data_IF_005224351862
#
_entry.id   IF_005224351862
#
_cell.length_a   1.000
_cell.length_b   1.000
_cell.length_c   1.000
_cell.angle_alpha   90.00
_cell.angle_beta   90.00
_cell.angle_gamma   90.00
#
_symmetry.space_group_name_H-M   'P 1'
#
loop_
_entity.id
_entity.type
_entity.pdbx_description
1 polymer ?
#
# COMPACT_ATOMS: atom_id res chain seq x y z
N UNK A 1 13.19 -79.90 -30.62
CA UNK A 1 13.24 -81.27 -30.31
C UNK A 1 13.34 -82.31 -31.20
N UNK A 2 14.16 -83.02 -31.79
CA UNK A 2 14.60 -83.28 -32.45
C UNK A 2 15.71 -85.05 -32.43
N UNK A 3 15.45 -85.92 -33.23
CA UNK A 3 16.50 -87.31 -33.37
C UNK A 3 17.45 -87.57 -32.22
N UNK A 4 17.21 -88.97 -31.72
CA UNK A 4 17.66 -89.99 -32.34
C UNK A 4 19.15 -90.88 -32.85
N UNK A 5 19.29 -92.17 -32.52
CA UNK A 5 19.92 -92.85 -32.82
C UNK A 5 21.19 -93.00 -33.39
N UNK A 6 21.96 -94.52 -32.80
CA UNK A 6 23.20 -95.51 -33.54
C UNK A 6 24.07 -95.09 -32.13
N UNK A 7 24.93 -96.37 -31.95
CA UNK A 7 24.91 -97.60 -32.60
C UNK A 7 26.09 -98.09 -33.21
N UNK A 8 27.33 -98.63 -33.40
CA UNK A 8 28.21 -99.22 -34.25
C UNK A 8 28.71 -100.26 -33.49
N UNK A 9 28.93 -101.30 -34.09
CA UNK A 9 29.62 -102.68 -33.61
C UNK A 9 30.63 -103.50 -34.94
N UNK A 10 31.59 -104.12 -34.43
CA UNK A 10 33.14 -104.78 -34.85
C UNK A 10 33.75 -103.65 -35.87
N UNK A 11 35.07 -104.92 -36.33
CA UNK A 11 35.56 -105.78 -36.65
C UNK A 11 37.16 -105.94 -36.73
N UNK A 12 37.49 -107.43 -37.33
CA UNK A 12 38.94 -107.81 -37.68
C UNK A 12 39.16 -108.26 -36.23
N UNK A 13 40.64 -109.62 -35.97
CA UNK A 13 41.28 -110.58 -37.21
C UNK A 13 41.66 -111.60 -36.48
N UNK A 14 42.45 -112.55 -36.51
CA UNK A 14 42.33 -114.10 -37.46
C UNK A 14 42.94 -115.22 -36.88
N UNK A 15 43.29 -116.37 -37.38
CA UNK A 15 42.30 -117.53 -38.33
C UNK A 15 42.99 -118.98 -38.00
N UNK A 16 42.47 -119.63 -37.89
CA UNK A 16 42.47 -121.58 -38.67
C UNK A 16 43.55 -122.37 -37.34
N UNK A 17 43.68 -123.92 -37.44
CA UNK A 17 43.13 -124.78 -38.59
C UNK A 17 42.81 -125.52 -37.45
N UNK A 18 42.29 -126.56 -38.18
CA UNK A 18 41.98 -128.19 -38.00
C UNK A 18 42.76 -129.30 -38.35
N UNK A 19 42.62 -130.35 -37.78
CA UNK A 19 42.16 -131.79 -38.27
C UNK A 19 41.90 -132.93 -37.22
N UNK A 20 42.12 -134.30 -37.78
CA UNK A 20 41.27 -135.42 -37.05
C UNK A 20 41.58 -136.44 -38.30
N UNK A 21 41.44 -138.31 -37.82
CA UNK A 21 40.74 -138.59 -36.46
C UNK A 21 41.27 -140.63 -36.67
N UNK A 22 41.08 -141.27 -36.37
CA UNK A 22 40.98 -142.93 -36.64
C UNK A 22 42.06 -144.07 -36.04
N UNK A 23 41.90 -145.06 -35.83
CA UNK A 23 40.34 -146.29 -36.28
C UNK A 23 41.59 -148.15 -35.80
N UNK A 24 41.12 -148.53 -34.59
CA UNK A 24 40.78 -149.64 -34.49
C UNK A 24 41.92 -150.96 -34.92
N UNK A 25 42.00 -152.20 -34.35
CA UNK A 25 41.42 -153.40 -33.82
C UNK A 25 41.96 -154.68 -33.46
N UNK A 26 41.93 -155.26 -32.55
CA UNK A 26 41.67 -156.78 -31.50
C UNK A 26 43.77 -157.42 -32.58
N UNK A 27 43.45 -158.37 -31.05
CA UNK A 27 43.52 -159.61 -30.33
C UNK A 27 44.66 -160.71 -31.31
N UNK A 28 45.74 -161.20 -30.66
CA UNK A 28 45.97 -162.45 -30.59
C UNK A 28 47.58 -162.94 -29.69
N UNK A 29 47.02 -163.60 -29.12
CA UNK A 29 48.40 -165.15 -28.09
C UNK A 29 48.34 -164.19 -26.35
N UNK A 30 47.88 -164.97 -25.86
CA UNK A 30 47.67 -164.53 -24.26
C UNK A 30 49.44 -164.88 -23.56
N UNK A 31 50.47 -164.95 -24.34
CA UNK A 31 51.73 -165.56 -24.11
C UNK A 31 52.83 -164.05 -23.58
N UNK A 32 52.72 -163.24 -24.18
CA UNK A 32 53.78 -161.59 -24.47
C UNK A 32 53.61 -160.42 -23.34
N UNK A 33 52.30 -160.83 -22.55
CA UNK A 33 51.25 -159.94 -21.53
C UNK A 33 52.39 -159.65 -20.54
N UNK A 34 53.07 -160.18 -19.64
CA UNK A 34 53.86 -160.36 -18.70
C UNK A 34 55.06 -159.36 -18.89
N UNK A 35 55.92 -159.87 -19.78
CA UNK A 35 57.21 -158.62 -20.17
C UNK A 35 56.90 -157.44 -20.87
N UNK A 36 55.97 -157.09 -21.17
CA UNK A 36 55.32 -155.62 -21.80
C UNK A 36 54.70 -154.56 -20.51
N UNK A 37 54.33 -155.10 -19.85
CA UNK A 37 53.80 -154.76 -18.27
C UNK A 37 54.67 -154.14 -17.27
N UNK A 38 55.56 -154.57 -17.13
CA UNK A 38 57.03 -154.59 -16.67
C UNK A 38 57.79 -153.07 -16.82
N UNK A 39 57.25 -153.40 -18.37
CA UNK A 39 58.38 -152.06 -19.12
C UNK A 39 57.26 -150.65 -19.15
N UNK A 40 56.08 -150.86 -19.16
CA UNK A 40 55.35 -149.39 -18.92
C UNK A 40 55.24 -148.80 -17.69
N UNK A 41 54.94 -149.21 -16.79
CA UNK A 41 55.47 -148.95 -15.42
C UNK A 41 56.27 -148.19 -15.01
N UNK A 42 57.83 -148.58 -15.72
CA UNK A 42 59.05 -147.74 -15.71
C UNK A 42 58.65 -146.03 -16.07
N UNK A 43 58.05 -146.32 -17.04
CA UNK A 43 57.78 -145.20 -18.13
C UNK A 43 57.10 -144.13 -17.84
N UNK A 44 55.95 -144.92 -17.27
CA UNK A 44 54.96 -143.68 -16.58
C UNK A 44 55.79 -143.20 -15.23
N UNK A 45 56.09 -143.97 -14.26
CA UNK A 45 56.96 -143.44 -13.27
C UNK A 45 57.56 -141.54 -13.48
N UNK A 46 58.41 -142.63 -14.38
CA UNK A 46 59.49 -140.67 -14.80
C UNK A 46 59.00 -139.68 -15.18
N UNK A 47 57.65 -140.61 -16.52
CA UNK A 47 57.21 -138.68 -16.39
C UNK A 47 56.37 -137.57 -15.18
N UNK A 48 55.40 -138.57 -14.35
CA UNK A 48 54.96 -137.65 -13.26
C UNK A 48 56.11 -137.12 -12.83
N UNK A 49 57.26 -137.72 -12.55
CA UNK A 49 58.11 -137.13 -10.92
C UNK A 49 58.84 -135.97 -11.76
N UNK A 50 58.97 -135.73 -12.98
CA UNK A 50 60.22 -134.76 -13.45
C UNK A 50 59.50 -133.77 -14.30
N UNK A 51 58.44 -133.77 -14.81
CA UNK A 51 58.11 -133.21 -16.28
C UNK A 51 56.83 -131.97 -15.49
N UNK A 52 56.45 -132.78 -14.77
CA UNK A 52 55.06 -131.87 -14.16
C UNK A 52 54.98 -130.93 -13.26
N UNK A 53 56.41 -131.12 -12.08
CA UNK A 53 56.72 -129.98 -11.72
C UNK A 53 57.19 -128.64 -12.03
N UNK A 54 58.32 -128.64 -12.95
CA UNK A 54 59.00 -127.29 -14.05
C UNK A 54 58.12 -126.58 -14.45
N UNK A 55 56.85 -127.57 -15.46
CA UNK A 55 55.67 -126.63 -15.79
C UNK A 55 54.47 -125.97 -14.29
N UNK A 56 54.61 -126.19 -13.80
CA UNK A 56 53.91 -125.40 -12.49
C UNK A 56 54.75 -124.54 -11.83
N UNK A 57 55.79 -124.51 -11.99
CA UNK A 57 57.21 -123.56 -11.55
C UNK A 57 56.67 -122.32 -11.89
N UNK A 58 56.81 -122.43 -13.07
CA UNK A 58 56.69 -121.41 -14.88
C UNK A 58 55.73 -120.43 -14.47
N UNK A 59 54.19 -121.35 -14.29
CA UNK A 59 53.17 -120.91 -14.11
C UNK A 59 52.59 -119.95 -13.32
N UNK A 60 53.39 -120.46 -11.99
CA UNK A 60 53.11 -119.54 -10.39
C UNK A 60 54.11 -118.18 -10.70
N UNK A 61 55.36 -118.15 -11.51
CA UNK A 61 56.02 -116.89 -11.62
C UNK A 61 55.39 -116.39 -12.74
N UNK A 62 54.68 -116.64 -13.40
CA UNK A 62 53.95 -115.83 -14.53
C UNK A 62 53.05 -114.97 -13.64
N UNK A 63 51.87 -115.71 -13.29
CA UNK A 63 50.86 -115.38 -12.15
C UNK A 63 51.77 -114.42 -11.19
N UNK A 64 52.62 -114.23 -10.80
CA UNK A 64 53.35 -113.25 -9.20
C UNK A 64 53.52 -112.39 -10.51
N UNK A 65 54.22 -112.56 -11.27
CA UNK A 65 54.40 -111.29 -12.41
C UNK A 65 52.81 -110.45 -12.36
N UNK A 66 52.14 -111.04 -12.98
CA UNK A 66 50.69 -110.62 -13.24
C UNK A 66 50.61 -109.53 -11.94
N UNK A 67 50.55 -110.43 -10.76
CA UNK A 67 49.32 -110.15 -9.85
C UNK A 67 50.53 -108.70 -8.95
N UNK A 68 51.98 -108.56 -9.17
CA UNK A 68 53.48 -107.66 -8.89
C UNK A 68 53.22 -106.15 -9.92
N UNK A 69 52.70 -106.36 -11.20
CA UNK A 69 52.31 -105.04 -11.94
C UNK A 69 50.54 -104.97 -11.79
N UNK A 70 49.74 -105.76 -11.57
CA UNK A 70 48.51 -105.00 -11.37
C UNK A 70 48.17 -104.49 -9.71
N UNK A 71 49.58 -105.22 -8.83
CA UNK A 71 49.41 -104.42 -8.04
C UNK A 71 50.37 -103.15 -7.87
N UNK A 72 51.19 -102.98 -8.34
CA UNK A 72 51.72 -101.25 -8.94
C UNK A 72 50.67 -100.33 -9.75
N UNK A 73 49.78 -101.23 -10.48
CA UNK A 73 49.53 -100.59 -11.11
C UNK A 73 47.91 -99.98 -10.03
N UNK A 74 47.62 -100.38 -9.62
CA UNK A 74 46.78 -100.40 -8.54
C UNK A 74 47.26 -99.25 -7.48
N UNK A 75 48.35 -99.28 -6.98
CA UNK A 75 49.03 -98.36 -6.08
C UNK A 75 49.25 -96.98 -6.78
N UNK A 76 49.49 -97.13 -8.16
CA UNK A 76 49.54 -95.63 -9.05
C UNK A 76 47.87 -95.08 -8.51
N UNK A 77 46.61 -96.02 -9.40
CA UNK A 77 45.71 -95.65 -9.74
C UNK A 77 44.84 -95.14 -8.08
N UNK A 78 45.41 -95.63 -6.86
CA UNK A 78 45.22 -94.90 -5.36
C UNK A 78 45.97 -93.62 -5.68
N UNK A 79 47.16 -93.42 -5.90
CA UNK A 79 48.04 -92.09 -5.46
C UNK A 79 47.61 -91.66 -6.51
N UNK A 80 46.65 -91.54 -7.59
CA UNK A 80 46.33 -90.30 -8.68
C UNK A 80 44.79 -89.93 -7.97
N UNK A 81 44.28 -91.49 -7.76
CA UNK A 81 42.80 -90.91 -6.90
C UNK A 81 43.09 -90.39 -5.19
N UNK A 82 43.78 -90.33 -4.60
CA UNK A 82 44.68 -89.40 -3.60
C UNK A 82 45.16 -88.30 -3.57
N UNK A 83 45.41 -87.88 -4.76
CA UNK A 83 45.76 -86.80 -5.26
C UNK A 83 44.49 -85.75 -6.05
N UNK A 84 43.64 -86.27 -6.75
CA UNK A 84 42.92 -86.08 -6.61
C UNK A 84 41.41 -85.53 -5.58
N UNK A 85 41.47 -86.46 -4.37
CA UNK A 85 40.93 -86.47 -3.13
C UNK A 85 41.35 -85.02 -2.47
N UNK A 86 42.76 -85.29 -2.22
CA UNK A 86 43.28 -83.77 -1.82
C UNK A 86 43.21 -82.48 -2.66
N UNK A 87 43.16 -82.48 -4.11
CA UNK A 87 42.89 -81.28 -4.61
C UNK A 87 41.29 -81.03 -4.57
N UNK A 88 40.51 -81.80 -4.68
CA UNK A 88 39.34 -81.82 -4.33
C UNK A 88 38.72 -81.22 -2.66
N UNK A 89 39.35 -81.46 -1.89
CA UNK A 89 39.18 -81.18 -0.70
C UNK A 89 39.99 -79.62 -0.86
N UNK A 90 40.87 -79.47 -0.76
CA UNK A 90 41.16 -78.02 -1.30
C UNK A 90 40.24 -76.65 -1.84
N UNK A 91 39.60 -77.51 -2.79
CA UNK A 91 38.84 -76.96 -4.06
C UNK A 91 37.57 -76.27 -3.02
N UNK A 92 37.23 -77.25 -2.79
CA UNK A 92 36.15 -77.33 -1.66
C UNK A 92 36.13 -76.75 -0.14
N UNK A 93 36.99 -76.53 0.17
CA UNK A 93 38.07 -75.72 0.96
C UNK A 93 37.64 -74.11 0.53
N UNK A 94 38.50 -73.87 -0.55
CA UNK A 94 38.28 -72.16 -1.10
C UNK A 94 37.04 -71.80 -1.43
N UNK A 95 36.02 -72.91 -2.06
CA UNK A 95 34.75 -72.83 -2.61
C UNK A 95 34.25 -72.49 -1.13
N UNK A 96 34.10 -72.71 -0.07
CA UNK A 96 33.58 -72.66 1.36
C UNK A 96 34.01 -71.65 1.73
N UNK A 97 35.44 -70.89 1.89
CA UNK A 97 36.15 -70.26 2.29
C UNK A 97 35.52 -68.38 1.55
N UNK A 98 35.04 -68.68 0.05
CA UNK A 98 34.26 -67.93 -0.52
C UNK A 98 33.19 -67.55 0.05
N UNK A 99 32.08 -68.71 0.29
CA UNK A 99 30.85 -68.87 0.10
C UNK A 99 30.59 -67.85 1.51
N UNK A 100 31.80 -67.73 2.86
CA UNK A 100 31.40 -67.60 3.94
C UNK A 100 31.73 -65.66 3.70
N UNK A 101 32.59 -65.73 3.07
CA UNK A 101 33.03 -63.83 2.90
C UNK A 101 31.88 -63.81 1.86
N UNK A 102 31.33 -64.33 0.92
CA UNK A 102 30.02 -63.94 0.44
C UNK A 102 28.98 -63.56 1.38
N UNK A 103 28.31 -64.66 2.66
CA UNK A 103 27.83 -64.81 2.93
C UNK A 103 27.79 -63.51 4.19
N UNK A 104 28.81 -63.23 4.65
CA UNK A 104 29.60 -61.69 5.13
C UNK A 104 29.23 -60.67 4.65
N UNK A 105 29.58 -60.54 2.86
CA UNK A 105 29.02 -59.13 2.43
C UNK A 105 27.79 -58.99 2.02
N UNK A 106 26.60 -60.18 2.21
CA UNK A 106 25.67 -59.86 1.96
C UNK A 106 24.73 -59.68 3.22
N UNK A 107 25.07 -59.90 4.20
CA UNK A 107 24.94 -59.72 5.51
C UNK A 107 25.07 -57.88 5.70
N UNK A 108 26.16 -57.77 5.60
CA UNK A 108 26.47 -56.28 5.55
C UNK A 108 26.02 -55.26 4.67
N UNK A 109 25.48 -55.76 3.58
CA UNK A 109 24.83 -55.20 2.51
C UNK A 109 22.89 -54.79 3.04
N UNK A 110 22.67 -56.40 3.79
CA UNK A 110 21.81 -56.03 4.13
C UNK A 110 21.37 -55.14 5.17
N UNK A 111 22.20 -55.37 6.31
CA UNK A 111 22.03 -54.11 7.40
C UNK A 111 22.39 -52.37 6.89
N UNK A 112 23.22 -52.39 5.68
CA UNK A 112 22.73 -50.70 4.93
C UNK A 112 21.77 -50.47 4.30
N UNK A 113 21.22 -51.33 3.85
CA UNK A 113 19.97 -51.31 2.95
C UNK A 113 18.72 -51.19 4.02
N UNK A 114 18.53 -51.75 5.33
CA UNK A 114 17.95 -51.08 6.41
C UNK A 114 18.18 -50.11 6.89
N UNK A 115 19.56 -49.64 7.45
CA UNK A 115 20.23 -48.62 7.70
C UNK A 115 19.57 -47.38 7.19
N UNK A 116 19.48 -47.43 5.48
CA UNK A 116 19.27 -46.45 4.63
C UNK A 116 17.68 -46.62 4.50
N UNK A 117 17.25 -47.76 4.60
CA UNK A 117 15.57 -46.84 4.71
C UNK A 117 15.07 -46.83 5.65
N UNK A 118 15.60 -47.55 6.96
CA UNK A 118 15.56 -46.17 8.09
C UNK A 118 15.26 -44.28 8.81
N UNK A 119 16.63 -44.30 7.29
CA UNK A 119 16.71 -43.15 7.32
C UNK A 119 15.67 -42.38 6.07
N UNK A 120 15.69 -42.88 5.31
CA UNK A 120 14.46 -42.41 4.33
C UNK A 120 13.43 -42.53 4.66
N UNK A 121 13.12 -42.93 5.42
CA UNK A 121 11.95 -43.02 6.64
C UNK A 121 11.35 -41.64 7.45
N UNK A 122 12.28 -41.68 8.12
CA UNK A 122 12.40 -40.53 9.22
C UNK A 122 12.60 -39.42 8.04
N UNK A 123 13.78 -39.24 6.59
CA UNK A 123 13.61 -38.03 5.81
C UNK A 123 12.00 -37.40 5.83
N UNK A 124 11.42 -38.57 5.03
CA UNK A 124 9.94 -38.72 4.64
C UNK A 124 8.78 -37.88 5.75
N UNK A 125 8.88 -37.98 6.95
CA UNK A 125 8.22 -37.80 7.98
C UNK A 125 8.67 -35.90 8.21
N UNK A 126 10.29 -36.07 8.33
CA UNK A 126 10.63 -34.61 8.45
C UNK A 126 10.03 -33.76 7.57
N UNK A 127 9.91 -33.88 5.84
CA UNK A 127 9.05 -33.49 4.59
C UNK A 127 8.20 -33.10 4.78
N UNK A 128 7.49 -34.12 5.71
CA UNK A 128 5.79 -34.19 5.71
C UNK A 128 5.73 -33.03 6.74
N UNK A 129 6.47 -33.65 7.86
CA UNK A 129 5.99 -32.10 8.94
C UNK A 129 6.13 -30.83 8.22
N UNK A 130 7.23 -30.39 7.81
CA UNK A 130 7.84 -29.21 7.14
C UNK A 130 7.08 -28.90 6.34
N UNK A 131 5.93 -29.55 5.75
CA UNK A 131 5.28 -29.69 3.99
C UNK A 131 3.99 -28.91 5.11
N UNK A 132 3.21 -29.35 5.51
CA UNK A 132 2.29 -29.45 7.24
C UNK A 132 2.61 -27.69 7.76
N UNK A 133 3.66 -27.39 8.50
CA UNK A 133 4.32 -26.38 8.90
C UNK A 133 4.01 -25.31 8.03
N UNK A 134 4.65 -25.20 6.86
CA UNK A 134 4.77 -24.26 5.97
C UNK A 134 3.20 -23.96 4.78
N UNK A 135 2.20 -25.23 5.07
CA UNK A 135 1.00 -24.11 4.63
C UNK A 135 0.33 -23.73 6.38
N UNK A 136 0.49 -24.33 7.22
CA UNK A 136 -0.32 -23.32 8.84
C UNK A 136 0.40 -22.00 8.42
N UNK A 137 1.74 -21.69 8.56
CA UNK A 137 2.53 -20.24 8.10
C UNK A 137 1.64 -19.61 6.93
N UNK A 138 1.03 -20.53 5.77
CA UNK A 138 0.70 -19.81 4.64
C UNK A 138 -0.63 -19.63 4.97
N UNK A 139 -1.66 -20.03 5.65
CA UNK A 139 -2.96 -19.88 6.10
C UNK A 139 -2.79 -18.62 7.31
N UNK A 140 -2.10 -18.60 7.91
CA UNK A 140 -1.76 -17.41 9.35
C UNK A 140 -1.61 -16.26 8.22
N UNK A 141 -0.60 -16.50 7.18
CA UNK A 141 -0.54 -15.08 6.37
C UNK A 141 -1.28 -14.66 5.80
N UNK A 142 -2.41 -15.38 5.37
CA UNK A 142 -3.45 -15.20 4.24
C UNK A 142 -4.27 -14.49 5.38
N UNK A 143 -4.57 -15.27 6.34
CA UNK A 143 -5.27 -14.44 7.82
C UNK A 143 -5.43 -13.00 7.94
N UNK A 144 -3.83 -12.39 7.64
CA UNK A 144 -3.26 -11.46 8.03
C UNK A 144 -3.03 -10.48 7.50
N UNK A 145 -3.44 -10.80 6.12
CA UNK A 145 -3.64 -9.91 4.88
C UNK A 145 -5.20 -9.69 4.89
N UNK A 146 -5.87 -10.71 4.95
CA UNK A 146 -7.14 -10.13 5.08
C UNK A 146 -7.52 -8.99 6.22
N UNK A 147 -6.70 -9.77 7.45
CA UNK A 147 -6.95 -8.21 9.03
C UNK A 147 -6.68 -6.74 8.27
N UNK A 148 -5.13 -6.96 7.78
CA UNK A 148 -4.43 -5.99 7.22
C UNK A 148 -5.65 -4.65 6.38
N UNK A 149 -6.52 -5.70 5.14
CA UNK A 149 -7.10 -5.07 4.14
C UNK A 149 -8.34 -4.86 4.64
N UNK A 150 -8.82 -5.21 5.68
CA UNK A 150 -9.97 -4.54 6.52
C UNK A 150 -9.57 -3.25 7.53
N UNK A 151 -8.25 -3.44 8.03
CA UNK A 151 -7.65 -2.10 8.32
C UNK A 151 -7.60 -1.06 7.59
N UNK A 152 -7.04 -1.19 6.75
CA UNK A 152 -6.57 -0.06 6.09
C UNK A 152 -8.08 0.50 5.40
N UNK A 153 -8.84 -0.22 4.94
CA UNK A 153 -10.73 -0.19 4.93
C UNK A 153 -11.14 0.95 5.90
N UNK A 154 -10.81 0.38 7.11
CA UNK A 154 -11.42 1.51 8.00
C UNK A 154 -10.67 2.56 8.29
N UNK A 155 -9.48 2.75 8.18
CA UNK A 155 -8.76 3.92 8.06
C UNK A 155 -9.21 4.86 6.69
N UNK A 156 -9.20 4.30 5.87
CA UNK A 156 -9.39 4.95 4.61
C UNK A 156 -11.35 5.38 4.91
N UNK A 157 -12.12 5.30 5.85
CA UNK A 157 -13.45 5.40 5.42
C UNK A 157 -13.47 6.58 6.73
N UNK A 158 -12.72 6.18 8.06
CA UNK A 158 -12.24 7.25 8.79
C UNK A 158 -11.62 8.82 8.48
N UNK A 159 -10.45 8.91 7.56
CA UNK A 159 -10.05 10.06 7.30
C UNK A 159 -10.91 10.49 6.04
N UNK A 160 -12.14 9.58 5.47
CA UNK A 160 -13.07 10.62 4.75
C UNK A 160 -14.11 11.07 5.70
N UNK A 161 -14.22 10.89 7.22
CA UNK A 161 -15.50 11.54 8.08
C UNK A 161 -14.61 12.61 8.61
N UNK A 162 -12.96 12.59 8.55
CA UNK A 162 -12.21 13.48 8.88
C UNK A 162 -12.25 14.88 7.83
N UNK A 163 -12.13 14.55 6.92
CA UNK A 163 -12.17 15.12 5.82
C UNK A 163 -13.75 16.52 5.07
N UNK A 164 -14.83 15.25 5.66
CA UNK A 164 -16.10 16.03 5.51
C UNK A 164 -16.33 16.97 7.10
N UNK A 165 -16.07 16.26 8.08
CA UNK A 165 -15.82 17.22 9.60
C UNK A 165 -15.59 18.75 8.97
N UNK A 166 -13.87 18.46 8.36
CA UNK A 166 -13.23 19.74 8.30
C UNK A 166 -13.80 20.30 7.34
N UNK A 167 -13.95 19.84 6.41
CA UNK A 167 -14.88 20.93 5.31
C UNK A 167 -16.32 21.70 5.55
N UNK A 168 -17.36 20.75 6.81
CA UNK A 168 -18.34 21.24 7.48
C UNK A 168 -17.85 22.62 8.54
N UNK A 169 -17.14 21.95 9.56
CA UNK A 169 -16.39 23.14 10.41
C UNK A 169 -15.62 24.00 9.76
N UNK A 170 -15.15 23.83 8.75
CA UNK A 170 -14.60 25.11 7.81
C UNK A 170 -15.94 25.89 7.73
N UNK A 171 -16.52 25.74 6.83
CA UNK A 171 -17.79 26.84 6.67
C UNK A 171 -18.76 27.21 7.81
N UNK A 172 -18.72 26.64 8.92
CA UNK A 172 -19.39 26.86 9.69
C UNK A 172 -18.43 27.93 10.91
N UNK A 173 -17.44 27.83 10.85
CA UNK A 173 -16.14 29.17 10.94
C UNK A 173 -16.65 30.21 10.04
N UNK A 174 -16.38 29.99 8.73
CA UNK A 174 -16.44 31.08 7.93
C UNK A 174 -17.54 31.81 8.56
N UNK A 175 -18.85 30.83 8.14
CA UNK A 175 -20.16 31.71 8.37
C UNK A 175 -20.02 32.81 10.11
N UNK A 176 -19.65 32.35 11.09
CA UNK A 176 -19.57 32.43 12.25
C UNK A 176 -18.83 33.75 11.97
N UNK A 177 -17.71 33.84 10.80
CA UNK A 177 -16.65 35.14 11.42
C UNK A 177 -17.68 35.89 10.09
N UNK A 178 -18.20 36.06 9.48
CA UNK A 178 -18.92 36.69 8.58
C UNK A 178 -19.63 37.31 9.73
N UNK A 179 -21.12 36.32 10.32
CA UNK A 179 -21.94 36.87 11.01
C UNK A 179 -21.31 38.09 12.16
N UNK A 180 -19.69 37.55 13.05
CA UNK A 180 -19.11 38.95 13.86
C UNK A 180 -18.78 39.93 13.15
N UNK A 181 -18.30 39.85 11.93
CA UNK A 181 -18.44 41.54 11.02
C UNK A 181 -19.72 41.86 10.43
N UNK A 182 -20.64 41.02 10.30
CA UNK A 182 -22.18 41.67 10.43
C UNK A 182 -22.68 42.47 11.57
N UNK A 183 -22.36 41.83 12.60
CA UNK A 183 -22.20 42.07 14.37
C UNK A 183 -21.67 43.35 14.36
N UNK A 184 -20.18 43.55 14.20
CA UNK A 184 -19.69 44.65 14.62
C UNK A 184 -19.97 45.94 13.75
N UNK A 185 -20.08 45.81 12.37
CA UNK A 185 -20.16 46.75 11.24
C UNK A 185 -21.85 47.33 12.14
N UNK A 186 -23.08 46.87 12.29
CA UNK A 186 -24.03 47.06 13.12
C UNK A 186 -23.99 48.18 14.13
N UNK A 187 -22.83 47.43 15.15
CA UNK A 187 -22.44 48.10 16.34
C UNK A 187 -22.36 49.65 16.14
N UNK A 188 -20.84 49.13 15.00
CA UNK A 188 -20.39 50.40 14.57
C UNK A 188 -20.89 52.01 13.91
N UNK A 189 -22.09 51.09 13.20
CA UNK A 189 -22.70 52.20 12.23
C UNK A 189 -24.08 52.61 13.13
N UNK A 190 -24.68 52.01 14.53
CA UNK A 190 -25.45 52.89 15.41
C UNK A 190 -24.91 53.57 16.27
N UNK A 191 -23.83 53.22 16.75
CA UNK A 191 -22.62 54.40 17.19
C UNK A 191 -22.79 55.57 16.51
N UNK A 192 -22.45 55.25 14.55
CA UNK A 192 -21.92 56.45 13.99
C UNK A 192 -23.47 57.46 13.84
N UNK A 193 -24.86 56.89 13.76
CA UNK A 193 -25.90 57.08 14.01
C UNK A 193 -26.85 58.03 14.60
N UNK A 194 -26.06 57.56 16.04
CA UNK A 194 -25.95 58.49 17.10
C UNK A 194 -25.17 59.60 17.35
N UNK A 195 -24.12 60.01 17.04
CA UNK A 195 -23.24 60.66 16.69
C UNK A 195 -23.74 61.63 15.95
N UNK A 196 -23.65 61.31 14.47
CA UNK A 196 -24.68 62.19 13.40
C UNK A 196 -25.81 62.60 13.79
N UNK A 197 -26.49 62.44 14.20
CA UNK A 197 -28.12 62.82 15.04
C UNK A 197 -27.58 64.00 15.90
N UNK A 198 -26.83 63.79 17.07
CA UNK A 198 -26.19 64.68 18.11
C UNK A 198 -25.42 66.41 17.18
N UNK A 199 -24.88 65.92 15.85
CA UNK A 199 -24.46 66.68 15.09
C UNK A 199 -25.54 67.73 14.71
N UNK A 200 -26.17 67.01 13.55
CA UNK A 200 -27.49 67.39 12.91
C UNK A 200 -28.79 68.38 14.04
N UNK A 201 -28.62 67.91 15.42
CA UNK A 201 -29.03 68.44 16.53
C UNK A 201 -28.83 69.94 16.90
N UNK A 202 -27.59 70.29 16.57
CA UNK A 202 -27.35 71.94 17.21
C UNK A 202 -27.46 72.43 15.68
N UNK A 203 -27.27 72.39 14.82
CA UNK A 203 -27.54 73.59 13.52
C UNK A 203 -29.09 73.81 13.52
N UNK A 204 -30.44 73.29 14.41
CA UNK A 204 -31.64 73.84 14.78
C UNK A 204 -32.08 73.85 16.07
N UNK A 205 -32.46 75.58 16.12
CA UNK A 205 -32.98 76.02 16.81
C UNK A 205 -32.02 76.01 18.30
N UNK A 206 -31.06 76.98 18.58
CA UNK A 206 -30.95 77.76 19.90
C UNK A 206 -32.11 78.61 20.04
N UNK A 207 -33.55 78.25 21.34
CA UNK A 207 -34.59 79.17 21.13
C UNK A 207 -34.04 80.05 22.19
N UNK A 208 -32.94 80.18 22.28
CA UNK A 208 -32.27 81.53 23.00
C UNK A 208 -31.88 82.54 22.86
N UNK A 209 -33.49 83.39 21.74
CA UNK A 209 -33.57 84.76 21.21
C UNK A 209 -32.61 85.53 20.27
N UNK A 210 -31.08 85.30 20.02
CA UNK A 210 -30.36 85.83 19.14
C UNK A 210 -31.05 85.51 17.52
N UNK A 211 -30.99 87.29 17.09
CA UNK A 211 -31.22 87.23 15.44
C UNK A 211 -30.31 85.84 14.93
N UNK A 212 -31.23 84.42 14.00
CA UNK A 212 -30.58 83.75 12.94
C UNK A 212 -30.32 84.61 11.58
N UNK A 213 -29.18 84.85 12.09
CA UNK A 213 -28.62 85.11 10.48
C UNK A 213 -27.92 83.99 9.95
N UNK A 214 -27.91 84.06 8.11
CA UNK A 214 -27.12 83.24 7.32
C UNK A 214 -25.60 83.02 7.62
N UNK A 215 -24.58 84.24 7.79
CA UNK A 215 -23.53 84.25 8.74
C UNK A 215 -23.76 83.21 9.96
N UNK A 216 -24.56 83.67 10.82
CA UNK A 216 -24.33 82.88 12.38
C UNK A 216 -24.37 81.34 12.08
N UNK A 217 -25.07 80.99 11.03
CA UNK A 217 -25.18 79.55 10.36
C UNK A 217 -24.13 78.77 9.64
N UNK A 218 -23.51 79.95 8.73
CA UNK A 218 -22.46 79.18 7.74
C UNK A 218 -20.91 79.00 8.56
N UNK A 219 -21.25 80.25 10.22
CA UNK A 219 -20.15 79.95 10.95
C UNK A 219 -20.26 78.57 11.75
N UNK A 220 -21.15 78.54 11.98
CA UNK A 220 -21.68 76.96 12.95
C UNK A 220 -20.88 75.72 12.29
N UNK A 221 -21.92 75.73 10.96
CA UNK A 221 -21.64 74.98 9.69
C UNK A 221 -19.75 74.51 9.45
N UNK A 222 -19.63 75.84 9.43
CA UNK A 222 -17.61 75.85 9.21
C UNK A 222 -16.70 75.57 9.94
N UNK A 223 -17.19 75.70 11.46
CA UNK A 223 -16.65 74.85 12.64
C UNK A 223 -16.87 73.53 12.72
N UNK A 224 -17.72 73.30 12.63
CA UNK A 224 -18.37 71.83 12.82
C UNK A 224 -18.54 70.88 11.73
N UNK A 225 -17.99 71.08 10.54
CA UNK A 225 -17.81 70.39 8.99
C UNK A 225 -17.12 68.83 9.11
N UNK A 226 -18.06 68.15 8.77
CA UNK A 226 -17.60 66.52 9.03
C UNK A 226 -16.30 65.79 8.63
N UNK A 227 -15.45 65.78 9.61
CA UNK A 227 -14.41 65.31 9.52
C UNK A 227 -14.53 63.46 9.75
N UNK A 228 -15.24 63.22 8.56
CA UNK A 228 -15.29 61.67 9.23
C UNK A 228 -14.44 60.37 9.53
N UNK A 229 -12.99 61.06 8.87
CA UNK A 229 -11.88 60.10 9.22
C UNK A 229 -11.94 59.84 10.94
N UNK A 230 -12.15 61.44 11.73
CA UNK A 230 -12.46 61.74 12.99
C UNK A 230 -13.81 61.05 13.90
N UNK A 231 -14.54 60.95 12.88
CA UNK A 231 -15.91 60.48 13.41
C UNK A 231 -15.80 58.90 13.44
N UNK A 232 -15.37 58.31 12.78
CA UNK A 232 -15.05 56.89 12.36
C UNK A 232 -14.11 56.32 13.46
N UNK A 233 -13.02 56.81 14.06
CA UNK A 233 -11.97 57.02 14.74
C UNK A 233 -12.82 56.69 15.98
N UNK A 234 -13.54 57.84 16.69
CA UNK A 234 -13.92 58.04 17.60
C UNK A 234 -14.97 56.75 17.71
N UNK A 235 -15.88 56.45 16.80
CA UNK A 235 -17.01 55.80 17.17
C UNK A 235 -16.05 54.05 17.04
N UNK A 236 -14.79 53.92 16.63
CA UNK A 236 -14.13 52.41 16.90
C UNK A 236 -13.47 52.66 18.08
N UNK A 237 -13.24 53.56 18.51
CA UNK A 237 -12.82 53.82 19.97
C UNK A 237 -13.63 53.84 21.00
N UNK A 238 -14.32 54.12 21.00
CA UNK A 238 -16.15 53.61 21.60
C UNK A 238 -16.49 52.72 21.76
N UNK A 239 -16.35 51.62 20.41
CA UNK A 239 -16.64 50.32 20.50
C UNK A 239 -15.62 49.44 21.32
N UNK A 240 -14.38 49.88 21.24
CA UNK A 240 -13.34 49.54 21.83
C UNK A 240 -13.47 49.13 23.36
N UNK A 241 -13.98 50.94 23.99
CA UNK A 241 -14.27 51.04 25.40
C UNK A 241 -15.37 50.20 26.08
N UNK A 242 -16.47 50.09 24.82
CA UNK A 242 -17.54 49.27 25.25
C UNK A 242 -17.22 47.52 25.64
N UNK A 243 -16.58 47.15 23.99
CA UNK A 243 -16.18 45.61 24.26
C UNK A 243 -14.78 45.36 25.50
N UNK A 244 -14.10 46.44 26.01
CA UNK A 244 -13.21 45.84 27.29
C UNK A 244 -14.25 46.06 28.46
N UNK A 245 -15.32 45.93 28.64
CA UNK A 245 -16.40 45.94 29.64
C UNK A 245 -17.18 44.08 29.18
N UNK A 246 -17.55 43.89 28.18
CA UNK A 246 -18.66 43.21 27.38
C UNK A 246 -18.04 41.24 27.18
N UNK A 247 -16.02 41.65 26.45
CA UNK A 247 -15.34 41.19 25.28
C UNK A 247 -16.69 40.33 24.32
N UNK A 248 -17.37 41.27 23.58
CA UNK A 248 -18.30 40.29 22.80
C UNK A 248 -18.10 40.41 21.41
N UNK A 249 -16.16 41.22 21.37
CA UNK A 249 -15.60 40.80 19.82
C UNK A 249 -14.72 40.59 20.40
N UNK A 250 -13.63 39.82 19.34
CA UNK A 250 -12.17 40.21 19.65
C UNK A 250 -11.24 41.48 19.30
N UNK A 251 -10.08 41.65 19.59
CA UNK A 251 -9.25 42.68 19.91
C UNK A 251 -8.93 42.96 18.28
N UNK A 252 -8.32 41.95 17.37
CA UNK A 252 -8.12 41.95 16.44
C UNK A 252 -9.23 42.67 15.44
N UNK A 253 -10.39 42.32 15.78
CA UNK A 253 -11.36 43.17 14.70
C UNK A 253 -10.90 44.65 14.72
N UNK A 254 -10.99 44.96 15.97
CA UNK A 254 -10.75 46.48 16.37
C UNK A 254 -9.63 47.07 15.54
N UNK A 255 -8.75 46.26 16.08
CA UNK A 255 -7.38 47.15 15.02
C UNK A 255 -7.52 47.04 13.41
N UNK A 256 -8.02 46.18 12.94
CA UNK A 256 -8.47 46.21 11.66
C UNK A 256 -9.20 47.20 11.18
N UNK A 257 -10.71 47.50 11.69
CA UNK A 257 -11.28 48.83 11.47
C UNK A 257 -10.37 49.71 11.27
N UNK A 258 -9.84 49.75 12.54
CA UNK A 258 -8.65 50.69 12.95
C UNK A 258 -7.59 51.21 11.96
N UNK A 259 -7.08 50.08 11.27
CA UNK A 259 -6.04 50.08 10.15
C UNK A 259 -7.01 50.70 8.75
N UNK A 260 -8.35 49.53 8.56
CA UNK A 260 -9.21 50.05 7.57
C UNK A 260 -9.11 51.54 7.49
N UNK A 261 -9.68 52.40 8.66
CA UNK A 261 -9.59 53.71 8.62
C UNK A 261 -8.54 54.22 8.80
N UNK A 262 -7.02 54.15 9.21
CA UNK A 262 -6.18 54.32 8.94
C UNK A 262 -5.98 54.76 6.92
N UNK A 263 -6.19 53.66 6.39
CA UNK A 263 -5.41 53.24 5.11
C UNK A 263 -6.50 54.01 4.18
N UNK A 264 -7.50 54.31 4.19
CA UNK A 264 -8.54 55.24 3.82
C UNK A 264 -9.19 56.52 4.44
N UNK A 265 -7.66 56.94 5.22
CA UNK A 265 -7.61 58.44 5.43
C UNK A 265 -8.07 59.59 4.29
N UNK A 266 -7.57 59.26 3.08
CA UNK A 266 -7.71 60.48 2.10
C UNK A 266 -9.25 59.99 1.56
N UNK A 267 -9.97 58.74 1.42
CA UNK A 267 -11.12 59.18 0.44
C UNK A 267 -12.21 59.39 1.63
N UNK A 268 -11.81 59.15 3.05
CA UNK A 268 -12.79 59.23 4.33
C UNK A 268 -12.47 61.23 5.02
N UNK A 269 -11.88 61.94 3.91
CA UNK A 269 -11.74 63.15 3.68
C UNK A 269 -12.55 63.63 3.18
N UNK A 270 -13.79 64.69 4.09
CA UNK A 270 -14.14 65.48 3.26
C UNK A 270 -13.57 66.89 2.59
N UNK A 271 -14.03 67.27 1.60
CA UNK A 271 -13.44 68.63 1.41
C UNK A 271 -14.66 69.65 1.90
N UNK A 272 -13.86 70.69 2.35
CA UNK A 272 -15.07 71.99 2.87
C UNK A 272 -15.10 72.71 2.17
N UNK A 273 -16.31 73.38 1.88
CA UNK A 273 -16.83 74.29 0.86
C UNK A 273 -16.28 75.75 1.52
N UNK A 274 -15.96 76.30 0.22
CA UNK A 274 -15.25 78.17 0.42
C UNK A 274 -16.63 78.28 1.56
N UNK A 275 -16.74 78.39 2.44
CA UNK A 275 -18.16 79.49 3.32
C UNK A 275 -17.98 80.75 2.85
N UNK A 276 -16.65 81.27 2.77
CA UNK A 276 -17.00 82.89 2.31
C UNK A 276 -17.24 82.87 1.19
N UNK A 277 -16.82 82.37 0.31
CA UNK A 277 -17.53 82.13 -1.20
C UNK A 277 -19.11 82.13 -1.28
N UNK A 278 -19.62 81.34 -0.37
CA UNK A 278 -20.92 81.03 0.18
C UNK A 278 -21.68 82.54 0.28
N UNK A 279 -21.12 83.06 1.90
CA UNK A 279 -21.22 84.19 2.11
C UNK A 279 -20.92 85.47 1.50
N UNK A 280 -19.95 85.70 0.58
CA UNK A 280 -20.11 86.29 -0.56
C UNK A 280 -20.73 86.66 -1.63
N UNK A 281 -22.00 85.37 -2.18
CA UNK A 281 -22.93 84.87 -3.20
C UNK A 281 -24.03 85.39 -2.42
N UNK A 282 -24.38 84.89 -1.23
CA UNK A 282 -25.69 85.18 -0.29
C UNK A 282 -25.81 86.76 -0.59
N UNK A 283 -24.63 87.38 0.61
CA UNK A 283 -24.88 88.98 0.50
C UNK A 283 -25.06 89.65 -0.97
N UNK A 284 -24.50 89.04 -1.94
CA UNK A 284 -24.85 89.68 -3.60
C UNK A 284 -25.85 89.23 -3.76
N UNK A 285 -26.72 88.37 -3.48
CA UNK A 285 -28.36 87.84 -4.33
C UNK A 285 -28.94 88.96 -3.04
N UNK A 286 -28.86 88.88 -1.77
CA UNK A 286 -29.37 89.67 -1.03
C UNK A 286 -29.70 91.09 -1.45
N UNK A 287 -28.26 91.64 -1.56
CA UNK A 287 -28.17 93.27 -2.58
C UNK A 287 -29.37 93.28 -3.54
N UNK A 288 -29.25 92.31 -4.58
CA UNK A 288 -30.15 92.34 -5.60
C UNK A 288 -31.85 92.06 -5.35
N UNK A 289 -32.30 91.15 -4.57
CA UNK A 289 -33.32 91.12 -4.06
C UNK A 289 -34.10 92.47 -3.48
N UNK A 290 -33.14 93.28 -2.49
CA UNK A 290 -33.43 94.72 -2.15
C UNK A 290 -33.57 95.28 -3.10
N UNK A 291 -32.76 95.75 -4.36
CA UNK A 291 -32.83 96.53 -5.55
C UNK A 291 -33.94 96.33 -6.06
N UNK A 292 -34.67 94.73 -6.56
CA UNK A 292 -35.92 94.19 -7.03
C UNK A 292 -37.08 94.96 -6.52
N UNK A 293 -37.02 94.23 -4.83
CA UNK A 293 -38.24 94.52 -3.82
C UNK A 293 -38.55 96.24 -3.86
N UNK A 294 -37.10 97.05 -3.98
CA UNK A 294 -37.16 98.68 -3.94
C UNK A 294 -37.79 99.06 -5.47
N UNK A 295 -37.47 98.21 -6.42
CA UNK A 295 -38.28 98.77 -7.61
C UNK A 295 -39.59 98.61 -7.90
N UNK A 296 -40.16 97.19 -7.07
CA UNK A 296 -41.68 96.85 -7.35
C UNK A 296 -42.06 97.73 -6.60
N UNK A 297 -41.89 98.10 -4.98
CA UNK A 297 -42.34 98.59 -4.50
C UNK A 297 -42.89 99.88 -4.84
N UNK A 298 -41.74 100.52 -5.39
CA UNK A 298 -42.18 101.70 -6.86
C UNK A 298 -43.44 102.13 -7.76
N UNK A 299 -43.56 100.56 -8.59
CA UNK A 299 -44.48 100.41 -9.36
C UNK A 299 -45.39 99.91 -8.78
N UNK A 300 -45.88 99.41 -7.54
CA UNK A 300 -47.17 98.84 -7.03
C UNK A 300 -48.05 100.44 -6.38
N UNK A 301 -47.19 101.07 -5.45
CA UNK A 301 -47.30 102.48 -5.01
C UNK A 301 -47.99 103.29 -6.76
N UNK A 302 -47.07 103.41 -7.76
CA UNK A 302 -47.53 104.30 -8.79
C UNK A 302 -48.84 103.54 -9.53
N UNK A 303 -49.23 101.99 -9.04
CA UNK A 303 -50.06 101.54 -9.67
C UNK A 303 -51.40 101.90 -8.72
N UNK A 304 -51.30 102.03 -7.48
CA UNK A 304 -52.35 102.50 -6.28
C UNK A 304 -52.43 104.20 -6.71
N UNK A 305 -51.77 104.61 -7.57
CA UNK A 305 -51.87 105.90 -7.54
C UNK A 305 -52.70 106.01 -8.61
N UNK A 306 -52.65 105.55 -10.00
CA UNK A 306 -52.89 105.61 -11.22
C UNK A 306 -54.56 105.12 -10.92
N UNK A 307 -54.61 103.64 -10.54
CA UNK A 307 -56.22 103.38 -10.15
C UNK A 307 -57.11 104.44 -9.03
N UNK A 308 -56.56 104.98 -8.30
CA UNK A 308 -57.50 106.03 -7.53
C UNK A 308 -57.91 107.06 -8.12
N UNK A 309 -59.46 107.64 -8.27
CA UNK A 309 -59.86 108.38 -8.55
C UNK A 309 -59.48 110.08 -8.04
N UNK A 310 -59.10 109.65 -6.66
CA UNK A 310 -58.46 110.94 -5.96
C UNK A 310 -57.14 110.74 -5.51
N UNK A 311 -56.18 112.06 -4.97
CA UNK A 311 -54.61 111.75 -4.80
C UNK A 311 -54.53 110.99 -3.55
N UNK A 312 -54.18 109.68 -4.02
CA UNK A 312 -53.43 108.66 -2.90
C UNK A 312 -52.60 109.23 -1.85
N UNK A 313 -52.48 110.00 -0.61
CA UNK A 313 -51.70 109.75 0.19
C UNK A 313 -51.58 108.94 0.54
N UNK A 314 -49.93 108.23 0.50
CA UNK A 314 -49.45 107.40 1.70
C UNK A 314 -48.62 107.78 2.94
N UNK A 315 -48.84 106.65 3.60
CA UNK A 315 -48.34 107.07 5.18
C UNK A 315 -46.35 106.94 4.74
N UNK A 316 -45.82 107.83 6.15
CA UNK A 316 -44.44 107.68 6.20
C UNK A 316 -44.15 106.28 6.88
N UNK A 317 -43.05 105.73 6.06
CA UNK A 317 -42.63 104.48 6.47
C UNK A 317 -43.51 103.45 5.74
N UNK A 318 -44.66 103.86 4.94
CA UNK A 318 -44.99 102.52 4.10
C UNK A 318 -44.33 102.23 2.49
N UNK A 319 -43.66 102.80 2.19
CA UNK A 319 -42.67 102.26 1.05
C UNK A 319 -41.66 101.54 1.81
N UNK A 320 -40.81 101.75 2.80
CA UNK A 320 -40.26 101.36 3.54
C UNK A 320 -40.59 100.06 4.15
N UNK A 321 -42.20 99.82 4.35
CA UNK A 321 -43.07 98.38 4.96
C UNK A 321 -42.85 97.73 4.08
N UNK A 322 -43.48 98.31 3.06
CA UNK A 322 -43.72 97.85 1.12
C UNK A 322 -42.47 96.45 0.96
N UNK A 323 -41.39 97.45 0.93
CA UNK A 323 -39.61 96.68 0.95
C UNK A 323 -39.34 95.88 1.42
N UNK A 324 -39.74 96.14 3.15
CA UNK A 324 -39.31 94.96 3.67
C UNK A 324 -40.18 93.44 3.75
N UNK A 325 -41.36 94.01 3.55
CA UNK A 325 -42.64 92.47 3.42
C UNK A 325 -41.85 91.91 2.12
N UNK A 326 -41.76 92.48 1.55
CA UNK A 326 -40.94 91.86 0.31
C UNK A 326 -39.79 91.52 0.52
N UNK A 327 -39.09 91.50 0.82
CA UNK A 327 -37.37 91.51 1.36
C UNK A 327 -37.67 90.40 1.98
N UNK A 328 -38.25 90.25 2.93
CA UNK A 328 -38.14 89.22 4.36
C UNK A 328 -38.54 87.92 3.61
N UNK A 329 -39.49 88.04 2.42
CA UNK A 329 -40.14 86.82 1.88
C UNK A 329 -39.37 85.97 1.05
N UNK A 330 -38.36 86.70 -0.03
CA UNK A 330 -36.94 86.44 -0.89
C UNK A 330 -36.28 86.48 -0.01
N UNK A 331 -35.34 87.00 0.94
CA UNK A 331 -34.38 86.44 1.55
C UNK A 331 -34.80 85.23 2.77
N UNK A 332 -36.40 84.80 2.70
CA UNK A 332 -36.17 83.17 3.47
C UNK A 332 -36.31 82.41 2.74
N UNK A 333 -36.51 82.48 1.59
CA UNK A 333 -36.15 81.77 0.08
C UNK A 333 -34.87 81.67 -0.19
N UNK A 334 -33.84 82.21 -0.32
CA UNK A 334 -32.61 82.55 -0.56
C UNK A 334 -31.97 81.79 0.67
N UNK A 335 -32.52 81.96 2.08
CA UNK A 335 -31.79 80.78 3.02
C UNK A 335 -31.99 79.36 3.18
N UNK A 336 -33.24 79.45 2.33
CA UNK A 336 -33.77 78.05 2.32
C UNK A 336 -32.62 77.51 0.97
N UNK A 337 -32.51 78.02 -0.12
CA UNK A 337 -32.42 77.23 -1.11
C UNK A 337 -30.26 77.37 -0.79
N UNK A 338 -29.63 78.08 -0.16
CA UNK A 338 -28.09 78.11 0.34
C UNK A 338 -28.15 76.98 1.84
N UNK A 339 -28.81 76.79 2.12
CA UNK A 339 -28.94 75.77 3.35
C UNK A 339 -29.30 74.28 2.69
N UNK A 340 -29.69 74.37 1.85
CA UNK A 340 -30.23 72.93 0.85
C UNK A 340 -28.70 72.72 -0.12
N UNK A 341 -27.92 74.03 -0.47
CA UNK A 341 -26.81 73.41 -1.24
C UNK A 341 -25.53 73.12 -0.31
N UNK A 342 -25.61 73.82 1.38
CA UNK A 342 -24.71 73.20 2.41
C UNK A 342 -25.43 71.98 2.97
N UNK A 343 -26.51 71.31 2.62
CA UNK A 343 -27.31 70.46 3.03
C UNK A 343 -26.87 68.92 1.99
N UNK A 344 -26.84 69.34 0.71
CA UNK A 344 -26.32 68.43 -0.11
C UNK A 344 -24.44 67.96 -0.03
N UNK A 345 -23.92 69.08 0.25
CA UNK A 345 -22.24 68.98 0.25
C UNK A 345 -22.61 68.56 1.47
N UNK A 346 -23.08 68.66 2.30
CA UNK A 346 -23.04 67.44 3.45
C UNK A 346 -23.54 65.97 3.24
N UNK A 347 -24.53 66.40 2.82
CA UNK A 347 -24.95 64.57 2.35
C UNK A 347 -24.08 63.77 1.68
N UNK A 348 -23.75 64.60 0.46
CA UNK A 348 -22.55 63.92 -0.67
C UNK A 348 -20.81 63.65 0.14
N UNK A 349 -20.54 64.67 1.14
CA UNK A 349 -19.38 63.90 1.86
C UNK A 349 -20.15 62.66 3.10
N UNK A 350 -20.81 62.93 3.61
CA UNK A 350 -22.08 61.56 4.94
C UNK A 350 -22.11 60.31 3.95
N UNK A 351 -21.79 60.46 2.52
CA UNK A 351 -22.21 58.92 1.77
C UNK A 351 -21.17 58.50 1.41
N UNK A 352 -19.76 58.98 1.45
CA UNK A 352 -18.57 58.35 1.20
C UNK A 352 -17.97 57.20 2.18
N UNK A 353 -18.77 56.62 3.55
CA UNK A 353 -18.69 56.17 4.50
C UNK A 353 -19.61 54.56 4.48
N UNK A 354 -20.55 54.74 3.46
CA UNK A 354 -21.02 53.24 3.25
C UNK A 354 -21.46 53.47 2.30
#
# INVERSE_FOLDING_TARGET
MSKKDNLNKFLNRKEKVKFSLWRRVNYNVHLNTVAQLGTLLVVTFGYFYTIQPVFQHQLLAEKNAQIELDKVRLESEISDIEEDLAHRRRSLDEVSSRNKSLEESVSSYENEIDELLSVRAELEEQVRVAYLNLQEEQEKSNALLNEVEIAIKRETEANERIARIRMEVGSELEALENARWELILTDLSILSVVRRRGAFGYFRTSEDDDVFTYSNYLNDVSENWPNLYLSLMSSIDELEENNRSENKYPSSYIEELRGFARDNRSSLRCERPDFNEMEDDFNRELEDIIRLAEIEARQDMDRIRSENIRPTVFAEGYFESLVRTKVIGEELELDFEFREMVMQKWSDCSNKVF
#
